data_IF_171277357535
#
_entry.id   IF_171277357535
#
_cell.length_a   1.000
_cell.length_b   1.000
_cell.length_c   1.000
_cell.angle_alpha   90.00
_cell.angle_beta   90.00
_cell.angle_gamma   90.00
#
_symmetry.space_group_name_H-M   'P 1'
#
loop_
_entity.id
_entity.type
_entity.pdbx_description
1 polymer ?
#
# COMPACT_ATOMS: atom_id res chain seq x y z
N UNK A 1 43.72 21.78 -39.43
CA UNK A 1 42.19 22.04 -39.47
C UNK A 1 41.33 21.70 -38.76
N UNK A 2 41.66 23.04 -37.75
CA UNK A 2 40.42 22.92 -36.64
C UNK A 2 38.83 22.54 -36.51
N UNK A 3 38.50 21.71 -36.13
CA UNK A 3 36.94 21.82 -36.24
C UNK A 3 36.71 20.89 -34.52
N UNK A 4 36.33 21.85 -34.03
CA UNK A 4 35.97 21.34 -32.31
C UNK A 4 34.59 21.60 -33.27
N UNK A 5 33.86 20.68 -32.81
CA UNK A 5 32.30 20.53 -32.10
C UNK A 5 31.87 19.98 -31.03
N UNK A 6 32.00 20.84 -30.28
CA UNK A 6 30.97 21.27 -28.76
C UNK A 6 29.51 20.79 -29.60
N UNK A 7 28.97 19.69 -28.65
CA UNK A 7 27.61 20.37 -28.51
C UNK A 7 26.86 18.96 -27.30
N UNK A 8 27.14 20.26 -25.81
CA UNK A 8 25.72 20.54 -25.20
C UNK A 8 24.85 19.63 -25.03
N UNK A 9 25.42 19.23 -23.95
CA UNK A 9 24.49 19.47 -22.51
C UNK A 9 22.85 19.24 -22.70
N UNK A 10 22.20 18.56 -22.65
CA UNK A 10 20.49 18.70 -22.75
C UNK A 10 20.52 17.32 -21.56
N UNK A 11 20.70 17.46 -20.11
CA UNK A 11 20.21 16.68 -18.82
C UNK A 11 18.56 17.19 -19.04
N UNK A 12 17.67 16.83 -19.60
CA UNK A 12 16.33 16.52 -18.94
C UNK A 12 16.67 16.20 -17.86
N UNK A 13 16.62 16.65 -16.36
CA UNK A 13 16.22 16.46 -15.11
C UNK A 13 14.42 16.34 -15.78
N UNK A 14 13.54 15.16 -16.11
CA UNK A 14 12.26 15.21 -16.09
C UNK A 14 11.95 14.94 -14.64
N UNK A 15 11.84 16.38 -13.75
CA UNK A 15 11.27 15.87 -12.62
C UNK A 15 9.82 14.92 -12.84
N UNK A 16 9.77 13.76 -12.76
CA UNK A 16 8.71 12.73 -12.58
C UNK A 16 7.98 13.54 -11.37
N UNK A 17 7.08 14.26 -11.65
CA UNK A 17 6.13 14.85 -10.36
C UNK A 17 5.42 13.56 -10.53
N UNK A 18 5.27 12.13 -9.67
CA UNK A 18 4.54 11.39 -8.99
C UNK A 18 3.26 12.49 -8.86
N UNK A 19 2.28 12.45 -9.99
CA UNK A 19 1.00 12.69 -9.54
C UNK A 19 -0.21 11.84 -8.62
N UNK A 20 0.68 11.78 -7.15
CA UNK A 20 -0.78 10.72 -6.46
C UNK A 20 -1.51 11.78 -6.50
N UNK A 21 -2.24 11.15 -7.92
CA UNK A 21 -3.78 10.97 -8.11
C UNK A 21 -4.56 10.73 -6.38
N UNK A 22 -4.72 12.03 -6.08
CA UNK A 22 -6.06 12.15 -5.22
C UNK A 22 -6.66 11.46 -5.07
N UNK A 23 -6.84 9.83 -5.06
CA UNK A 23 -7.88 8.95 -5.46
C UNK A 23 -8.95 9.42 -4.10
N UNK A 24 -9.97 10.06 -5.37
CA UNK A 24 -11.18 10.00 -4.63
C UNK A 24 -11.82 9.11 -4.06
N UNK A 25 -11.80 8.12 -3.26
CA UNK A 25 -11.42 7.02 -2.51
C UNK A 25 -13.28 7.45 -1.88
N UNK A 26 -14.00 7.13 -2.71
CA UNK A 26 -15.22 6.92 -1.83
C UNK A 26 -15.79 5.94 -1.26
N UNK A 27 -16.25 5.67 -0.14
CA UNK A 27 -16.87 4.56 0.45
C UNK A 27 -17.97 3.69 -0.08
N UNK A 28 -17.84 3.54 -1.18
CA UNK A 28 -19.02 3.19 -1.89
C UNK A 28 -18.84 1.69 -2.47
N UNK A 29 -17.43 1.64 -2.67
CA UNK A 29 -17.43 -0.30 -2.69
C UNK A 29 -17.25 -1.11 -1.30
N UNK A 30 -17.73 -2.10 -1.65
CA UNK A 30 -18.09 -3.05 -0.43
C UNK A 30 -17.16 -3.55 -0.06
N UNK A 31 -16.22 -3.51 1.10
CA UNK A 31 -15.38 -4.47 1.76
C UNK A 31 -14.99 -5.71 1.14
N UNK A 32 -16.01 -6.54 0.78
CA UNK A 32 -15.76 -8.06 0.61
C UNK A 32 -15.51 -7.95 -1.14
N UNK A 33 -16.19 -6.67 -2.29
CA UNK A 33 -15.77 -6.92 -3.27
C UNK A 33 -14.40 -6.75 -3.49
N UNK A 34 -14.09 -5.40 -2.70
CA UNK A 34 -12.58 -4.89 -2.70
C UNK A 34 -11.69 -6.10 -2.69
N UNK A 35 -12.14 -7.41 -1.32
CA UNK A 35 -10.97 -8.00 -1.15
C UNK A 35 -11.46 -9.80 -1.93
N UNK A 36 -12.32 -9.77 -2.96
CA UNK A 36 -12.70 -10.16 -4.19
C UNK A 36 -11.80 -10.18 -5.14
N UNK A 37 -11.42 -8.40 -5.48
CA UNK A 37 -10.83 -8.21 -6.56
C UNK A 37 -8.88 -8.30 -6.19
N UNK A 38 -8.66 -8.23 -4.95
CA UNK A 38 -7.24 -8.54 -4.52
C UNK A 38 -7.15 -9.92 -4.38
N UNK A 39 -8.62 -10.88 -4.25
CA UNK A 39 -7.66 -12.43 -4.27
C UNK A 39 -7.63 -12.50 -5.82
N UNK A 40 -8.21 -11.83 -6.76
CA UNK A 40 -8.20 -12.23 -8.59
C UNK A 40 -6.58 -11.58 -8.63
N UNK A 41 -6.09 -10.25 -8.75
CA UNK A 41 -5.12 -9.80 -8.89
C UNK A 41 -3.79 -10.22 -8.02
N UNK A 42 -3.92 -10.53 -7.06
CA UNK A 42 -2.72 -10.47 -6.09
C UNK A 42 -3.21 -11.23 -4.75
N UNK A 43 -3.75 -12.89 -4.78
CA UNK A 43 -3.81 -13.14 -3.90
C UNK A 43 -2.92 -13.18 -2.18
N UNK A 44 -1.72 -12.89 -2.49
CA UNK A 44 -1.69 -12.28 -1.27
C UNK A 44 -1.43 -11.05 -0.53
N UNK A 45 -1.81 -10.19 -1.26
CA UNK A 45 -2.26 -9.08 -1.27
C UNK A 45 -4.12 -9.23 -0.20
N UNK A 46 -4.69 -10.13 -0.96
CA UNK A 46 -5.97 -9.80 0.01
C UNK A 46 -5.44 -10.91 1.07
N UNK A 47 -4.98 -11.44 1.61
CA UNK A 47 -4.03 -12.40 2.47
C UNK A 47 -3.73 -11.00 3.84
N UNK A 48 -2.66 -10.64 3.04
CA UNK A 48 -2.13 -9.62 4.34
C UNK A 48 -3.14 -8.31 4.63
N UNK A 49 -4.13 -7.93 3.48
CA UNK A 49 -5.02 -7.11 3.56
C UNK A 49 -6.02 -7.85 5.01
N UNK A 50 -6.53 -9.23 5.11
CA UNK A 50 -7.55 -9.76 6.10
C UNK A 50 -6.24 -10.04 7.54
N UNK A 51 -5.57 -10.01 7.31
CA UNK A 51 -4.11 -10.36 8.54
C UNK A 51 -4.26 -9.05 9.14
N UNK A 52 -4.07 -7.64 8.61
CA UNK A 52 -3.83 -6.69 8.55
C UNK A 52 -5.10 -6.28 9.29
N UNK A 53 -6.56 -5.87 8.52
CA UNK A 53 -7.71 -5.77 9.48
C UNK A 53 -7.83 -6.76 10.59
N UNK A 54 -7.45 -7.88 10.98
CA UNK A 54 -7.95 -8.97 11.97
C UNK A 54 -6.27 -7.83 13.02
N UNK A 55 -5.37 -7.63 12.79
CA UNK A 55 -4.98 -6.86 14.02
C UNK A 55 -4.79 -5.55 13.92
N UNK A 56 -5.70 -4.79 13.32
CA UNK A 56 -6.19 -3.35 13.43
C UNK A 56 -7.52 -3.79 14.47
N UNK A 57 -8.10 -4.80 14.05
CA UNK A 57 -9.69 -4.82 15.39
C UNK A 57 -9.20 -5.10 16.53
N UNK A 58 -8.40 -5.78 16.46
CA UNK A 58 -7.12 -6.37 17.64
C UNK A 58 -6.86 -5.59 18.69
N UNK A 59 -6.01 -4.41 17.98
CA UNK A 59 -5.39 -3.19 18.97
C UNK A 59 -6.30 -1.84 19.08
N UNK A 60 -6.96 -1.57 18.25
CA UNK A 60 -8.10 -0.19 17.94
C UNK A 60 -9.62 -0.45 18.23
N UNK A 61 -9.58 -1.62 18.59
CA UNK A 61 -10.86 -1.91 18.97
C UNK A 61 -12.14 -1.95 18.29
N UNK A 62 -12.03 -1.86 16.95
CA UNK A 62 -13.16 -1.62 15.84
C UNK A 62 -12.55 -1.95 14.65
N UNK A 63 -13.65 -1.97 13.67
CA UNK A 63 -13.31 -2.82 12.48
C UNK A 63 -12.66 -1.83 11.50
N UNK A 64 -11.82 -1.88 10.61
CA UNK A 64 -10.78 -1.05 9.88
C UNK A 64 -12.45 -0.63 8.60
N UNK A 65 -12.44 0.28 8.44
CA UNK A 65 -13.42 0.48 7.05
C UNK A 65 -12.44 0.64 5.58
N UNK A 66 -13.34 -0.01 4.54
CA UNK A 66 -13.47 0.16 3.34
C UNK A 66 -12.20 1.12 3.07
N UNK A 67 -12.75 2.30 2.98
CA UNK A 67 -11.58 3.54 2.67
C UNK A 67 -10.73 3.40 3.27
N UNK A 68 -10.12 3.33 4.85
CA UNK A 68 -9.49 3.16 5.21
C UNK A 68 -7.99 2.22 4.79
N UNK A 69 -8.84 1.27 4.32
CA UNK A 69 -7.81 -0.03 3.49
C UNK A 69 -7.29 0.22 2.22
N UNK A 70 -8.04 0.98 1.55
CA UNK A 70 -7.93 0.73 -0.09
C UNK A 70 -7.10 2.06 -0.29
N UNK A 71 -7.24 3.28 1.00
CA UNK A 71 -6.09 4.44 1.35
C UNK A 71 -4.78 3.84 1.80
N UNK A 72 -5.04 2.37 2.30
CA UNK A 72 -3.02 2.19 3.21
C UNK A 72 -3.08 1.06 1.81
N UNK A 73 -3.65 0.57 0.66
CA UNK A 73 -3.03 0.06 -0.43
C UNK A 73 -2.24 1.13 -1.69
N UNK A 74 -2.95 2.38 -1.43
CA UNK A 74 -3.10 3.56 -2.67
C UNK A 74 -1.99 4.54 -2.18
N UNK A 75 -2.04 4.89 -0.65
CA UNK A 75 -1.23 6.12 -0.65
C UNK A 75 0.02 5.93 -0.49
N UNK A 76 0.87 6.80 -1.56
CA UNK A 76 2.10 6.49 -1.68
C UNK A 76 2.72 5.47 -1.91
N UNK A 77 3.24 5.11 -1.61
CA UNK A 77 4.00 3.08 -1.89
C UNK A 77 2.99 2.16 -0.75
N UNK A 78 2.25 3.10 -0.49
CA UNK A 78 0.89 1.95 0.50
C UNK A 78 1.66 2.39 2.29
N UNK A 79 0.67 1.58 3.11
CA UNK A 79 0.81 1.55 4.41
C UNK A 79 2.05 0.53 4.37
N UNK A 80 3.27 1.00 5.72
CA UNK A 80 4.41 0.03 5.87
C UNK A 80 4.15 -1.49 6.44
N UNK A 81 3.39 -0.99 7.39
CA UNK A 81 2.73 -2.17 7.79
C UNK A 81 2.28 -3.68 7.04
N UNK A 82 1.13 -2.93 6.37
CA UNK A 82 0.29 -3.32 5.07
C UNK A 82 1.25 -4.08 4.13
N UNK A 83 1.64 -3.34 3.62
CA UNK A 83 2.92 -3.64 2.73
C UNK A 83 3.40 -4.69 3.23
N UNK A 84 3.86 -4.91 4.25
CA UNK A 84 4.76 -5.48 4.79
C UNK A 84 4.67 -7.25 5.57
N UNK A 85 3.26 -7.36 5.66
CA UNK A 85 2.25 -8.19 5.85
C UNK A 85 1.56 -9.02 4.33
N UNK A 86 1.48 -8.26 3.54
CA UNK A 86 1.48 -8.77 2.52
C UNK A 86 2.62 -9.72 1.89
N UNK A 87 4.08 -9.26 2.09
CA UNK A 87 4.95 -9.75 2.33
C UNK A 87 5.28 -10.99 2.33
N UNK A 88 5.21 -10.85 3.78
CA UNK A 88 5.20 -12.50 4.89
C UNK A 88 3.94 -12.72 4.59
N UNK A 89 2.61 -12.56 4.18
CA UNK A 89 1.65 -13.84 3.89
C UNK A 89 2.24 -14.65 2.42
N UNK A 90 2.77 -13.45 1.65
CA UNK A 90 3.44 -14.14 0.38
C UNK A 90 4.43 -15.95 0.65
N UNK A 91 5.35 -15.19 1.78
CA UNK A 91 6.08 -16.10 2.19
C UNK A 91 5.46 -16.91 3.46
N UNK A 92 4.29 -17.28 3.55
CA UNK A 92 3.77 -17.75 4.91
C UNK A 92 4.88 -17.63 5.90
N UNK A 93 5.45 -16.13 5.97
CA UNK A 93 6.02 -16.35 7.53
C UNK A 93 4.96 -15.64 8.33
N UNK A 94 3.83 -16.45 9.23
CA UNK A 94 3.31 -16.48 10.53
C UNK A 94 3.90 -15.68 11.69
N UNK A 95 4.57 -15.93 11.55
CA UNK A 95 6.02 -15.11 12.86
C UNK A 95 5.77 -13.09 12.59
N UNK A 96 6.59 -13.10 10.88
CA UNK A 96 6.28 -11.64 10.47
C UNK A 96 5.09 -11.07 10.89
N UNK A 97 3.86 -11.79 10.48
CA UNK A 97 2.35 -11.41 10.58
C UNK A 97 2.32 -11.23 12.34
N UNK A 98 2.69 -11.56 13.21
CA UNK A 98 2.18 -11.78 14.24
C UNK A 98 2.96 -10.17 14.62
N UNK A 99 4.33 -10.05 14.62
CA UNK A 99 5.20 -9.43 15.08
C UNK A 99 4.69 -7.59 14.13
N UNK A 100 4.36 -7.73 12.70
CA UNK A 100 3.72 -6.82 12.00
C UNK A 100 2.40 -6.09 12.88
N UNK A 101 1.46 -7.32 13.35
CA UNK A 101 0.14 -6.84 13.84
C UNK A 101 0.44 -5.90 15.15
N UNK A 102 1.41 -6.51 15.62
CA UNK A 102 1.60 -5.73 17.22
C UNK A 102 2.23 -4.30 17.03
N UNK A 103 2.73 -4.05 15.82
CA UNK A 103 3.39 -2.66 15.22
C UNK A 103 2.16 -1.73 14.36
N UNK A 104 0.50 -1.86 14.49
CA UNK A 104 -0.05 -1.04 13.89
C UNK A 104 0.05 -0.05 14.35
N UNK A 105 -0.75 1.32 13.88
CA UNK A 105 -1.09 2.27 14.53
C UNK A 105 -2.44 2.45 14.58
N UNK A 106 -2.86 2.89 15.93
CA UNK A 106 -4.37 3.12 15.78
C UNK A 106 -4.25 4.83 15.39
N UNK A 107 -5.69 5.48 14.58
CA UNK A 107 -5.69 6.92 14.49
C UNK A 107 -6.07 7.03 15.98
N UNK A 108 -5.67 8.48 16.07
CA UNK A 108 -5.92 9.27 17.17
C UNK A 108 -7.43 9.52 16.93
N UNK A 109 -8.03 9.80 18.28
CA UNK A 109 -9.26 9.73 18.90
C UNK A 109 -9.71 11.35 18.01
#
# INVERSE_FOLDING_TARGET
MQRTLILSMLCLAGTVAAQGERLDLQDDVPLDTYLALLAQVAPPARDGAEAYMAAFRSRCGRALRTIELRRAFAQGNGDPVLMNMVRASHERDTAALQRLGASIACPSK
#
